data_IF_548372280482
#
_entry.id   IF_548372280482
#
_cell.length_a   1.000
_cell.length_b   1.000
_cell.length_c   1.000
_cell.angle_alpha   90.00
_cell.angle_beta   90.00
_cell.angle_gamma   90.00
#
_symmetry.space_group_name_H-M   'P 1'
#
loop_
_entity.id
_entity.type
_entity.pdbx_description
1 polymer ?
#
# COMPACT_ATOMS: atom_id res chain seq x y z
N UNK A 1 51.31 33.42 -4.39
CA UNK A 1 49.48 33.29 -4.10
C UNK A 1 49.54 32.18 -5.02
N UNK A 2 48.67 30.96 -4.46
CA UNK A 2 48.20 30.18 -5.41
C UNK A 2 46.58 30.13 -4.83
N UNK A 3 45.77 29.84 -5.98
CA UNK A 3 44.52 29.83 -6.40
C UNK A 3 44.42 28.34 -7.13
N UNK A 4 43.13 27.98 -6.65
CA UNK A 4 42.43 26.99 -7.23
C UNK A 4 41.31 27.17 -7.88
N UNK A 5 40.97 26.43 -9.47
CA UNK A 5 39.53 27.00 -10.18
C UNK A 5 39.43 25.83 -10.55
N UNK A 6 37.85 25.27 -10.81
CA UNK A 6 37.61 23.97 -11.27
C UNK A 6 38.00 22.38 -10.84
N UNK A 7 38.17 22.99 -9.73
CA UNK A 7 38.61 21.58 -8.59
C UNK A 7 37.71 20.72 -7.71
N UNK A 8 36.69 20.90 -8.03
CA UNK A 8 35.14 20.10 -7.29
C UNK A 8 34.54 19.24 -7.88
N UNK A 9 34.79 19.30 -9.58
CA UNK A 9 34.06 18.35 -10.14
C UNK A 9 35.21 17.65 -11.17
N UNK A 10 34.64 16.15 -11.61
CA UNK A 10 35.52 15.39 -12.88
C UNK A 10 35.85 16.50 -13.81
N UNK A 11 36.88 16.40 -14.72
CA UNK A 11 37.51 17.29 -15.80
C UNK A 11 38.71 18.11 -15.09
N UNK A 12 38.96 18.99 -16.36
CA UNK A 12 40.57 19.60 -15.50
C UNK A 12 40.26 20.72 -14.88
N UNK A 13 41.24 20.69 -13.66
CA UNK A 13 40.99 21.39 -12.96
C UNK A 13 42.55 22.94 -12.89
N UNK A 14 42.48 23.64 -12.62
CA UNK A 14 43.69 24.74 -12.87
C UNK A 14 44.33 25.09 -11.37
N UNK A 15 45.27 25.01 -11.56
CA UNK A 15 46.57 26.49 -9.97
C UNK A 15 46.87 27.28 -11.03
N UNK A 16 46.39 27.98 -10.42
CA UNK A 16 47.04 29.51 -10.76
C UNK A 16 48.08 29.90 -10.04
N UNK A 17 49.33 29.71 -9.96
CA UNK A 17 50.36 30.27 -8.98
C UNK A 17 50.27 32.03 -9.23
N UNK A 18 50.74 33.38 -8.71
CA UNK A 18 50.90 34.31 -9.01
C UNK A 18 52.13 34.89 -8.10
N UNK A 19 53.59 35.16 -8.85
CA UNK A 19 54.36 35.58 -8.13
C UNK A 19 54.07 36.98 -6.99
N UNK A 20 54.88 36.69 -5.87
CA UNK A 20 55.04 37.99 -4.76
C UNK A 20 56.11 38.20 -4.48
N UNK A 21 56.83 39.51 -3.90
CA UNK A 21 58.09 39.63 -3.62
C UNK A 21 58.73 40.20 -4.81
N UNK A 22 59.93 39.61 -4.73
CA UNK A 22 61.01 39.14 -5.59
C UNK A 22 60.80 38.92 -7.09
N UNK A 23 59.48 38.03 -7.07
CA UNK A 23 58.86 37.40 -8.18
C UNK A 23 57.57 38.04 -8.49
N UNK A 24 57.57 38.52 -10.42
CA UNK A 24 56.62 38.55 -10.88
C UNK A 24 56.15 37.47 -11.83
N UNK A 25 55.00 37.75 -12.51
CA UNK A 25 54.09 37.19 -13.32
C UNK A 25 53.15 35.85 -13.31
N UNK A 26 52.19 35.20 -13.35
CA UNK A 26 51.38 34.53 -13.34
C UNK A 26 51.65 32.90 -13.86
N UNK A 27 51.76 32.20 -13.42
CA UNK A 27 52.14 30.03 -14.29
C UNK A 27 50.61 30.02 -14.17
N UNK A 28 50.05 29.05 -14.66
CA UNK A 28 49.01 28.05 -14.62
C UNK A 28 49.61 26.66 -15.36
N UNK A 29 48.59 26.05 -14.37
CA UNK A 29 49.36 24.54 -14.06
C UNK A 29 47.33 23.93 -14.62
N UNK A 30 47.16 22.50 -14.84
CA UNK A 30 46.38 22.01 -15.21
C UNK A 30 46.60 20.68 -14.60
N UNK A 31 45.85 19.85 -14.17
CA UNK A 31 45.91 18.57 -13.40
C UNK A 31 44.03 18.33 -13.69
N UNK A 32 44.12 16.80 -13.75
CA UNK A 32 43.25 16.18 -14.38
C UNK A 32 42.29 15.55 -13.20
N UNK A 33 40.89 15.65 -12.45
CA UNK A 33 40.25 15.10 -11.69
C UNK A 33 39.26 13.85 -12.10
N UNK A 34 39.48 12.72 -11.82
CA UNK A 34 38.80 11.74 -12.70
C UNK A 34 37.69 11.55 -12.15
N UNK A 35 36.91 10.76 -13.02
CA UNK A 35 35.31 10.51 -12.37
C UNK A 35 35.53 9.44 -11.79
N UNK A 36 35.02 8.50 -10.24
CA UNK A 36 34.49 7.97 -9.79
C UNK A 36 33.67 6.77 -10.47
N UNK A 37 34.16 5.67 -10.76
CA UNK A 37 33.10 4.57 -10.99
C UNK A 37 32.27 4.35 -10.04
N UNK A 38 31.21 4.05 -10.41
CA UNK A 38 30.09 3.10 -9.62
C UNK A 38 30.43 1.69 -9.07
N UNK A 39 31.41 1.21 -9.62
CA UNK A 39 31.81 -0.29 -9.01
C UNK A 39 32.87 -0.27 -8.17
N UNK A 40 33.18 0.84 -8.12
CA UNK A 40 34.07 1.05 -7.04
C UNK A 40 33.78 1.17 -5.41
N UNK A 41 34.32 0.44 -4.58
CA UNK A 41 34.03 -0.01 -3.07
C UNK A 41 33.47 1.11 -2.31
N UNK A 42 33.72 2.18 -2.21
CA UNK A 42 33.30 3.35 -1.76
C UNK A 42 32.13 4.03 -2.21
N UNK A 43 31.34 3.46 -3.47
CA UNK A 43 29.89 3.76 -4.01
C UNK A 43 29.09 2.38 -3.33
N UNK A 44 28.14 2.17 -2.70
CA UNK A 44 26.70 1.95 -2.95
C UNK A 44 25.94 2.17 -3.42
N UNK A 45 25.70 0.67 -4.48
CA UNK A 45 24.26 0.89 -5.39
C UNK A 45 23.07 -0.21 -4.87
N UNK A 46 22.23 0.15 -4.69
CA UNK A 46 21.25 -0.63 -3.89
C UNK A 46 20.06 -0.92 -4.82
N UNK A 47 19.52 -1.36 -5.53
CA UNK A 47 18.18 -1.76 -5.90
C UNK A 47 17.27 -2.59 -5.60
N UNK A 48 16.20 -1.86 -5.47
CA UNK A 48 14.88 -2.88 -4.53
C UNK A 48 13.75 -2.58 -5.54
N UNK A 49 13.53 -3.76 -5.75
CA UNK A 49 11.91 -4.23 -6.98
C UNK A 49 10.80 -3.35 -6.61
N UNK A 50 10.16 -3.38 -7.29
CA UNK A 50 8.87 -2.38 -7.03
C UNK A 50 7.79 -2.99 -8.18
N UNK A 51 6.69 -3.10 -8.21
CA UNK A 51 5.36 -3.46 -8.76
C UNK A 51 5.90 -3.16 -10.29
N UNK A 52 6.24 -1.99 -10.39
CA UNK A 52 6.23 -0.97 -11.45
C UNK A 52 7.52 -1.05 -12.12
N UNK A 53 8.58 -1.33 -11.41
CA UNK A 53 10.15 -0.82 -11.58
C UNK A 53 10.72 -1.07 -10.60
N UNK A 54 11.63 -0.22 -10.63
CA UNK A 54 13.23 -0.29 -9.08
C UNK A 54 12.83 0.61 -8.50
N UNK A 55 13.35 0.96 -7.41
CA UNK A 55 13.88 2.13 -6.73
C UNK A 55 15.61 1.90 -6.67
N UNK A 56 16.07 2.88 -7.04
CA UNK A 56 17.48 2.95 -6.88
C UNK A 56 17.88 3.41 -5.67
N UNK A 57 19.00 3.18 -4.78
CA UNK A 57 19.54 4.60 -3.35
C UNK A 57 20.72 4.39 -4.17
N UNK A 58 21.51 5.04 -4.41
CA UNK A 58 23.33 5.30 -4.29
C UNK A 58 23.87 5.92 -3.43
N UNK A 59 25.06 5.83 -3.32
CA UNK A 59 25.61 6.47 -2.19
C UNK A 59 26.97 6.85 -2.41
N UNK A 60 27.79 7.97 -1.89
CA UNK A 60 29.62 7.67 -2.37
C UNK A 60 29.74 8.13 -0.77
N UNK A 61 31.01 7.21 0.07
CA UNK A 61 31.13 7.38 1.44
C UNK A 61 30.28 7.98 2.26
N UNK A 62 28.86 7.12 1.96
CA UNK A 62 27.72 7.86 3.16
C UNK A 62 26.57 8.57 2.26
N UNK A 63 27.14 9.59 1.73
CA UNK A 63 26.15 10.82 1.11
C UNK A 63 25.74 10.31 -0.48
N UNK A 64 24.04 10.35 -0.11
CA UNK A 64 23.29 10.52 -1.46
C UNK A 64 23.73 10.82 -2.66
N UNK A 65 23.65 10.23 -3.46
CA UNK A 65 23.69 10.62 -5.16
C UNK A 65 22.43 10.67 -5.71
N UNK A 66 22.47 11.78 -6.56
CA UNK A 66 21.13 12.32 -7.02
C UNK A 66 20.58 11.65 -8.43
N UNK A 67 20.00 11.11 -8.10
CA UNK A 67 19.24 10.79 -10.30
C UNK A 67 19.46 11.86 -11.17
N UNK A 68 19.37 12.02 -12.01
CA UNK A 68 19.99 12.74 -13.11
C UNK A 68 21.18 13.49 -13.22
N UNK A 69 21.85 13.66 -11.94
CA UNK A 69 22.72 14.33 -11.36
C UNK A 69 23.93 13.58 -12.04
N UNK A 70 24.25 12.97 -10.91
CA UNK A 70 25.13 11.41 -10.23
C UNK A 70 25.11 10.49 -11.36
N UNK A 71 23.86 10.31 -11.67
CA UNK A 71 23.60 8.97 -12.37
C UNK A 71 22.19 9.01 -12.88
N UNK A 72 22.68 8.09 -14.14
CA UNK A 72 20.53 7.78 -14.36
C UNK A 72 20.36 6.38 -14.57
N UNK A 73 18.70 5.83 -14.88
CA UNK A 73 18.27 4.88 -14.56
C UNK A 73 17.47 4.76 -15.95
N UNK A 74 17.77 3.45 -16.45
CA UNK A 74 16.73 2.48 -17.53
C UNK A 74 16.66 1.14 -16.61
N UNK A 75 15.17 1.26 -17.29
CA UNK A 75 14.80 -0.13 -17.43
C UNK A 75 14.19 -0.68 -18.76
N UNK A 76 14.95 -2.25 -18.64
CA UNK A 76 13.95 -3.03 -19.86
C UNK A 76 13.60 -4.51 -19.34
N UNK A 77 12.49 -4.87 -19.90
CA UNK A 77 11.88 -5.91 -19.48
C UNK A 77 11.94 -6.88 -20.84
N UNK A 78 12.32 -8.02 -20.47
CA UNK A 78 12.35 -9.08 -21.84
C UNK A 78 11.56 -10.59 -21.00
N UNK A 79 10.27 -10.86 -21.23
CA UNK A 79 9.64 -11.61 -20.55
C UNK A 79 9.60 -11.53 -19.19
N UNK A 80 10.12 -12.56 -18.49
CA UNK A 80 10.39 -12.73 -17.13
C UNK A 80 11.11 -11.79 -15.99
N UNK A 81 12.28 -11.12 -16.95
CA UNK A 81 13.35 -10.70 -16.29
C UNK A 81 13.13 -9.25 -16.86
N UNK A 82 13.38 -8.03 -15.51
CA UNK A 82 13.56 -7.33 -15.98
C UNK A 82 15.01 -6.70 -15.28
N UNK A 83 15.76 -6.18 -16.63
CA UNK A 83 17.14 -5.10 -16.12
C UNK A 83 17.16 -3.99 -16.09
N UNK A 84 17.32 -3.48 -14.57
CA UNK A 84 17.86 -2.09 -14.29
C UNK A 84 18.98 -1.53 -14.69
N UNK A 85 19.27 -0.68 -15.38
CA UNK A 85 21.01 -0.19 -15.67
C UNK A 85 21.04 0.86 -15.17
N UNK A 86 21.84 1.01 -13.80
CA UNK A 86 22.37 2.47 -13.42
C UNK A 86 23.90 2.51 -14.38
N UNK A 87 23.42 4.09 -14.73
CA UNK A 87 24.49 4.95 -15.67
C UNK A 87 25.36 6.12 -15.04
N UNK A 88 26.50 5.65 -14.35
CA UNK A 88 27.15 7.07 -13.95
C UNK A 88 26.96 8.22 -15.19
N UNK A 89 27.07 9.46 -14.45
CA UNK A 89 26.91 10.72 -14.90
C UNK A 89 27.51 11.40 -14.05
N UNK A 90 28.21 12.95 -14.82
CA UNK A 90 29.11 13.71 -14.14
C UNK A 90 30.51 13.22 -13.59
N UNK A 91 30.24 13.52 -12.14
CA UNK A 91 31.62 12.95 -11.45
C UNK A 91 31.71 11.76 -11.56
N UNK A 92 30.61 10.97 -12.26
CA UNK A 92 30.74 9.32 -11.60
C UNK A 92 30.85 8.89 -13.55
N UNK A 93 31.17 7.29 -13.60
CA UNK A 93 31.33 6.27 -14.77
C UNK A 93 30.89 5.21 -14.26
N UNK A 94 31.11 4.40 -15.55
CA UNK A 94 30.42 3.09 -15.54
C UNK A 94 29.07 2.79 -15.03
N UNK A 95 29.13 1.70 -15.59
CA UNK A 95 27.40 0.77 -15.17
C UNK A 95 27.14 -0.16 -14.18
N UNK A 96 26.05 -0.39 -13.52
CA UNK A 96 25.86 -1.47 -12.37
C UNK A 96 24.40 -2.06 -13.48
N UNK A 97 24.28 -3.02 -13.44
CA UNK A 97 23.05 -3.40 -13.96
C UNK A 97 22.97 -4.50 -12.69
N UNK A 98 20.93 -4.73 -12.68
CA UNK A 98 20.39 -5.49 -11.81
C UNK A 98 19.64 -6.55 -12.44
N UNK A 99 19.73 -7.35 -12.25
CA UNK A 99 18.57 -8.71 -13.28
C UNK A 99 17.46 -8.86 -12.06
N UNK A 100 16.20 -8.65 -12.30
CA UNK A 100 15.32 -8.57 -11.60
C UNK A 100 13.92 -9.87 -12.02
N UNK A 101 13.87 -10.61 -11.34
CA UNK A 101 12.73 -11.65 -11.95
C UNK A 101 11.70 -11.00 -11.53
N UNK A 102 10.95 -11.05 -12.83
CA UNK A 102 9.12 -10.55 -12.87
C UNK A 102 8.02 -11.60 -12.93
N UNK A 103 7.23 -11.45 -11.69
CA UNK A 103 6.47 -13.26 -11.39
C UNK A 103 5.57 -13.05 -12.79
N UNK A 104 5.06 -13.86 -13.05
CA UNK A 104 3.89 -13.66 -14.30
C UNK A 104 2.86 -14.61 -13.38
N UNK A 105 2.14 -14.32 -12.58
CA UNK A 105 1.25 -15.25 -12.06
C UNK A 105 -0.23 -15.96 -12.53
N UNK A 106 -0.53 -17.28 -12.61
CA UNK A 106 -1.39 -18.02 -13.22
C UNK A 106 -2.26 -17.85 -12.09
N UNK A 107 -3.34 -17.99 -11.70
CA UNK A 107 -4.68 -18.41 -11.10
C UNK A 107 -4.47 -19.70 -10.97
N UNK A 108 -4.15 -20.75 -9.79
CA UNK A 108 -4.22 -22.01 -10.31
C UNK A 108 -5.66 -22.72 -8.68
N UNK A 109 -6.01 -21.85 -7.95
CA UNK A 109 -7.17 -22.34 -7.42
C UNK A 109 -8.06 -21.30 -6.71
N UNK A 110 -9.21 -21.12 -6.19
CA UNK A 110 -9.74 -19.78 -5.74
C UNK A 110 -10.95 -20.53 -4.65
N UNK A 111 -11.38 -19.87 -3.78
CA UNK A 111 -12.50 -20.06 -3.23
C UNK A 111 -12.53 -19.23 -2.46
N UNK A 112 -14.38 -18.91 -3.24
CA UNK A 112 -15.40 -17.76 -2.81
C UNK A 112 -15.66 -17.64 -1.10
N UNK A 113 -15.25 -16.30 -0.66
CA UNK A 113 -15.36 -15.92 0.85
C UNK A 113 -17.24 -15.77 0.56
N UNK A 114 -17.41 -16.10 1.83
CA UNK A 114 -19.09 -16.57 2.31
C UNK A 114 -18.99 -15.47 3.54
N UNK A 115 -20.43 -15.62 3.85
CA UNK A 115 -20.73 -14.72 5.06
C UNK A 115 -20.26 -15.74 6.26
N UNK A 116 -20.02 -16.67 6.37
CA UNK A 116 -19.47 -17.99 7.30
C UNK A 116 -17.81 -18.11 7.50
N UNK A 117 -17.13 -18.02 6.56
CA UNK A 117 -16.00 -18.72 5.70
C UNK A 117 -15.15 -17.29 5.23
N UNK A 118 -13.80 -17.21 5.66
CA UNK A 118 -13.10 -16.53 4.49
C UNK A 118 -12.36 -17.42 3.50
N UNK A 119 -12.41 -16.97 2.27
CA UNK A 119 -12.09 -17.46 0.82
C UNK A 119 -10.55 -16.96 0.45
N UNK A 120 -9.93 -17.32 -0.46
CA UNK A 120 -8.81 -17.63 -1.27
C UNK A 120 -8.43 -17.51 -2.93
N UNK A 121 -7.71 -16.80 -3.34
CA UNK A 121 -7.28 -16.97 -4.50
C UNK A 121 -5.77 -17.74 -4.17
N UNK A 122 -5.24 -18.76 -4.86
CA UNK A 122 -3.37 -19.38 -4.89
C UNK A 122 -3.41 -18.81 -6.05
N UNK A 123 -2.31 -18.58 -6.43
CA UNK A 123 -1.45 -18.23 -8.15
C UNK A 123 -0.03 -18.92 -8.25
N UNK A 124 0.64 -19.30 -9.14
CA UNK A 124 1.77 -19.93 -9.67
C UNK A 124 2.18 -19.08 -10.48
N UNK A 125 3.78 -18.79 -9.99
CA UNK A 125 4.10 -17.73 -11.11
C UNK A 125 4.91 -19.16 -12.43
N UNK A 126 4.09 -18.69 -14.10
CA UNK A 126 4.51 -19.50 -14.95
C UNK A 126 5.74 -19.85 -15.44
N UNK A 127 7.49 -18.70 -14.82
CA UNK A 127 7.98 -19.07 -15.27
C UNK A 127 9.09 -19.62 -13.97
N UNK A 128 8.99 -19.73 -12.85
CA UNK A 128 9.91 -19.94 -12.01
C UNK A 128 9.05 -21.01 -10.20
N UNK A 129 7.73 -20.83 -11.40
CA UNK A 129 6.97 -22.07 -9.95
C UNK A 129 6.64 -20.93 -8.26
N UNK A 130 6.97 -20.04 -8.33
CA UNK A 130 7.03 -19.21 -7.05
C UNK A 130 5.48 -18.92 -6.30
N UNK A 131 5.06 -19.39 -5.31
CA UNK A 131 3.44 -19.60 -5.19
C UNK A 131 3.43 -18.31 -4.21
N UNK A 132 2.08 -17.70 -4.60
CA UNK A 132 1.43 -16.72 -3.67
C UNK A 132 -0.12 -17.02 -3.15
N UNK A 133 -0.83 -16.62 -2.08
CA UNK A 133 -1.83 -17.03 -1.20
C UNK A 133 -2.30 -15.63 -1.16
N UNK A 134 -3.55 -15.43 -2.02
CA UNK A 134 -4.29 -14.19 -1.57
C UNK A 134 -5.97 -14.66 -0.87
N UNK A 135 -5.70 -14.09 0.54
CA UNK A 135 -6.64 -14.61 1.51
C UNK A 135 -7.79 -13.24 0.72
N UNK A 136 -9.35 -13.87 0.64
CA UNK A 136 -10.70 -13.15 1.00
C UNK A 136 -11.40 -12.90 1.99
N UNK A 137 -11.45 -11.54 2.09
CA UNK A 137 -12.07 -11.50 3.99
C UNK A 137 -13.50 -12.08 3.87
N UNK A 138 -14.54 -12.58 4.56
CA UNK A 138 -15.50 -13.11 5.12
C UNK A 138 -16.37 -12.35 4.58
N UNK A 139 -17.36 -12.25 4.10
CA UNK A 139 -18.62 -11.20 3.24
C UNK A 139 -19.27 -11.02 4.74
N UNK A 140 -19.28 -9.43 4.73
CA UNK A 140 -20.18 -9.06 5.49
C UNK A 140 -21.45 -8.47 5.03
N UNK A 141 -23.01 -8.29 5.85
CA UNK A 141 -24.03 -7.70 5.32
C UNK A 141 -23.73 -6.51 5.16
N UNK A 142 -24.57 -5.49 4.19
CA UNK A 142 -24.40 -4.15 4.07
C UNK A 142 -25.61 -2.93 4.20
N UNK A 143 -25.62 -2.37 5.64
CA UNK A 143 -26.74 -1.79 5.72
C UNK A 143 -26.80 -0.12 4.13
N UNK A 144 -28.23 -0.90 4.01
CA UNK A 144 -28.05 0.39 3.15
C UNK A 144 -28.73 1.62 3.33
N UNK A 145 -29.22 1.97 3.88
CA UNK A 145 -30.36 2.69 4.55
C UNK A 145 -30.46 2.59 5.66
N UNK A 146 -30.69 4.29 6.43
CA UNK A 146 -30.94 4.21 8.32
C UNK A 146 -31.70 5.25 7.76
N UNK A 147 -32.87 5.42 8.51
CA UNK A 147 -33.61 6.72 8.86
C UNK A 147 -34.88 6.63 9.73
N UNK A 148 -35.05 7.83 10.12
CA UNK A 148 -36.01 7.77 11.06
C UNK A 148 -36.64 9.06 10.55
N UNK A 149 -38.24 8.53 10.17
CA UNK A 149 -39.32 9.30 9.82
C UNK A 149 -40.54 9.75 10.64
N UNK A 150 -40.31 8.90 11.63
CA UNK A 150 -41.53 8.86 12.55
C UNK A 150 -40.98 8.87 13.81
N UNK A 151 -41.69 9.40 15.05
CA UNK A 151 -40.84 9.64 16.47
C UNK A 151 -40.78 8.59 17.16
N UNK A 152 -39.87 8.06 17.52
CA UNK A 152 -39.41 6.85 18.30
C UNK A 152 -39.43 5.58 17.50
N UNK A 153 -39.00 5.14 16.15
CA UNK A 153 -39.02 4.96 14.90
C UNK A 153 -37.84 5.33 13.85
N UNK A 154 -37.18 3.75 13.60
CA UNK A 154 -35.83 3.82 12.86
C UNK A 154 -36.04 2.68 12.05
N UNK A 155 -35.85 2.89 10.94
CA UNK A 155 -36.11 2.16 9.70
C UNK A 155 -35.17 1.92 9.02
N UNK A 156 -34.19 0.08 9.70
CA UNK A 156 -33.03 -0.02 8.36
C UNK A 156 -33.12 -0.85 7.42
N UNK A 157 -32.72 -0.42 6.32
CA UNK A 157 -32.84 -1.39 4.66
C UNK A 157 -31.59 -1.57 4.70
N UNK A 158 -31.14 -2.73 3.95
CA UNK A 158 -30.01 -3.78 3.90
C UNK A 158 -29.97 -4.26 2.83
N UNK A 159 -28.86 -5.08 2.23
CA UNK A 159 -29.00 -5.95 1.20
C UNK A 159 -29.03 -7.19 1.21
N UNK A 160 -30.17 -7.93 0.21
CA UNK A 160 -29.80 -9.17 0.39
C UNK A 160 -29.12 -10.09 0.81
N UNK A 161 -28.74 -11.00 1.42
CA UNK A 161 -27.82 -12.23 1.74
C UNK A 161 -28.39 -13.22 1.00
N UNK A 162 -27.59 -14.14 0.20
CA UNK A 162 -27.80 -15.57 -0.10
C UNK A 162 -26.84 -16.12 0.93
N UNK A 163 -27.44 -17.52 1.08
CA UNK A 163 -27.19 -18.97 1.80
C UNK A 163 -27.13 -19.30 3.49
N UNK A 164 -27.99 -18.15 3.64
CA UNK A 164 -28.87 -17.57 4.94
C UNK A 164 -29.90 -18.07 5.51
N UNK A 165 -30.21 -18.25 6.68
CA UNK A 165 -31.79 -18.02 7.46
C UNK A 165 -32.27 -17.16 7.44
N UNK A 166 -31.38 -16.43 8.29
CA UNK A 166 -32.13 -15.13 8.40
C UNK A 166 -30.88 -13.75 9.20
N UNK A 167 -30.79 -12.59 9.80
CA UNK A 167 -30.97 -11.45 10.11
C UNK A 167 -30.65 -11.11 11.51
N UNK A 168 -29.47 -10.69 12.59
CA UNK A 168 -29.84 -10.00 13.51
C UNK A 168 -29.36 -8.39 13.59
N UNK A 169 -30.27 -7.80 13.91
CA UNK A 169 -29.86 -6.48 13.61
C UNK A 169 -29.52 -5.97 15.46
N UNK A 170 -28.42 -5.50 15.58
CA UNK A 170 -28.05 -4.64 17.01
C UNK A 170 -28.41 -3.64 16.92
N UNK A 171 -28.44 -2.71 17.83
CA UNK A 171 -28.67 -1.28 17.71
C UNK A 171 -28.45 -0.51 19.12
N UNK A 172 -27.86 0.49 19.45
CA UNK A 172 -27.44 0.55 20.87
C UNK A 172 -26.99 2.62 20.81
N UNK A 173 -27.42 2.98 21.59
CA UNK A 173 -27.37 4.27 22.10
C UNK A 173 -25.36 4.57 22.22
N UNK A 174 -24.57 3.44 22.70
CA UNK A 174 -23.57 3.43 22.60
C UNK A 174 -22.81 2.84 21.31
N UNK A 175 -21.93 3.97 21.24
CA UNK A 175 -21.06 3.03 19.43
C UNK A 175 -20.18 1.55 19.84
N UNK A 176 -19.83 1.08 21.09
CA UNK A 176 -19.25 0.19 21.62
C UNK A 176 -20.01 -0.93 22.02
N UNK A 177 -21.42 -0.28 21.72
CA UNK A 177 -22.75 -1.67 21.87
C UNK A 177 -22.35 -2.32 23.57
N UNK A 178 -22.63 -1.58 24.41
CA UNK A 178 -22.36 -1.89 25.76
C UNK A 178 -23.23 -2.99 26.07
N UNK A 179 -23.58 -3.55 27.14
CA UNK A 179 -24.57 -5.12 27.14
C UNK A 179 -25.56 -4.10 27.84
N UNK A 180 -25.33 -3.07 28.54
CA UNK A 180 -26.09 -2.10 29.10
C UNK A 180 -27.36 -1.23 28.06
N UNK A 181 -26.90 -0.87 27.32
CA UNK A 181 -27.63 -0.23 25.85
C UNK A 181 -27.87 -1.05 24.93
N UNK A 182 -27.66 -2.29 24.52
CA UNK A 182 -27.78 -2.73 23.28
C UNK A 182 -28.91 -3.76 23.49
N UNK A 183 -29.86 -3.56 22.19
CA UNK A 183 -30.60 -4.21 22.18
C UNK A 183 -30.54 -4.99 21.00
N UNK A 184 -31.28 -6.16 20.65
CA UNK A 184 -31.00 -6.88 19.50
C UNK A 184 -32.45 -7.41 18.79
N UNK A 185 -32.81 -7.53 17.59
CA UNK A 185 -33.74 -8.26 17.08
C UNK A 185 -33.20 -8.96 15.65
N UNK A 186 -34.22 -10.50 16.00
CA UNK A 186 -33.71 -11.62 14.54
C UNK A 186 -34.75 -11.29 13.84
N UNK A 187 -34.74 -11.31 12.56
CA UNK A 187 -35.24 -11.63 11.46
C UNK A 187 -35.07 -13.10 10.78
N UNK A 188 -36.55 -13.73 10.71
CA UNK A 188 -36.01 -15.32 10.44
C UNK A 188 -36.20 -15.07 8.96
N UNK A 189 -37.08 -14.27 7.91
CA UNK A 189 -37.17 -14.71 6.78
C UNK A 189 -35.77 -14.05 6.28
N UNK A 190 -35.22 -14.70 5.38
CA UNK A 190 -33.86 -14.61 4.65
C UNK A 190 -33.93 -14.15 3.44
N UNK A 191 -35.28 -13.81 3.37
CA UNK A 191 -35.53 -12.72 1.69
C UNK A 191 -35.72 -11.30 2.33
N UNK A 192 -36.06 -10.90 3.62
CA UNK A 192 -35.96 -9.57 4.32
C UNK A 192 -35.15 -8.69 3.87
N UNK A 193 -35.14 -7.29 3.79
CA UNK A 193 -34.20 -6.48 3.10
C UNK A 193 -34.63 -5.08 3.99
N UNK A 194 -35.61 -5.10 4.88
CA UNK A 194 -36.00 -3.92 6.11
C UNK A 194 -36.62 -4.42 6.86
N UNK A 195 -36.69 -3.62 8.11
CA UNK A 195 -36.93 -3.60 9.20
C UNK A 195 -37.38 -2.28 10.04
N UNK A 196 -38.63 -1.66 10.80
CA UNK A 196 -38.56 -0.94 11.14
C UNK A 196 -38.02 -1.27 13.02
N UNK A 197 -37.67 -0.54 13.37
CA UNK A 197 -37.42 -0.66 15.23
C UNK A 197 -38.03 0.28 15.38
N UNK A 198 -39.21 0.39 16.89
CA UNK A 198 -39.97 1.21 17.53
C UNK A 198 -39.60 1.00 19.11
N UNK A 199 -40.08 2.00 19.73
CA UNK A 199 -40.39 2.21 21.17
C UNK A 199 -38.67 2.84 21.52
N UNK A 200 -38.12 3.72 20.82
CA UNK A 200 -36.86 4.01 20.54
C UNK A 200 -37.17 5.33 21.41
N UNK A 201 -35.85 5.79 22.01
CA UNK A 201 -35.94 7.25 22.77
C UNK A 201 -35.71 8.48 21.72
N UNK A 202 -36.62 9.33 21.48
CA UNK A 202 -36.64 10.55 20.59
C UNK A 202 -35.62 11.21 20.78
N UNK A 203 -34.90 11.92 20.08
CA UNK A 203 -33.53 12.77 19.68
C UNK A 203 -32.10 12.12 20.44
N UNK A 204 -32.50 10.87 20.64
CA UNK A 204 -31.08 9.83 21.15
C UNK A 204 -30.44 10.10 19.79
N UNK A 205 -28.92 9.60 19.54
CA UNK A 205 -28.19 8.82 18.52
C UNK A 205 -28.25 7.59 18.52
N UNK A 206 -28.70 6.44 17.76
CA UNK A 206 -28.41 5.07 17.78
C UNK A 206 -27.54 4.86 16.39
N UNK A 207 -26.36 3.72 16.81
CA UNK A 207 -25.78 2.77 15.99
C UNK A 207 -26.33 1.55 15.95
N UNK A 208 -26.26 1.37 14.60
CA UNK A 208 -27.12 0.34 14.14
C UNK A 208 -26.00 -0.39 13.54
N UNK A 209 -25.66 -2.16 13.89
CA UNK A 209 -24.84 -3.03 12.75
C UNK A 209 -25.88 -4.21 12.86
N UNK A 210 -25.91 -4.47 11.46
CA UNK A 210 -26.94 -6.29 11.20
C UNK A 210 -25.32 -7.18 10.68
N UNK A 211 -26.21 -8.68 11.31
CA UNK A 211 -25.43 -9.65 10.71
C UNK A 211 -26.35 -11.06 10.12
N UNK A 212 -25.69 -11.79 9.30
CA UNK A 212 -26.80 -12.47 8.96
C UNK A 212 -26.79 -13.92 9.86
N UNK A 213 -27.33 -15.07 9.92
CA UNK A 213 -27.12 -16.23 10.23
C UNK A 213 -27.42 -17.35 9.47
N UNK A 214 -26.98 -18.44 10.14
CA UNK A 214 -27.60 -19.60 9.57
C UNK A 214 -28.15 -20.82 10.52
N UNK A 215 -29.54 -21.55 10.31
CA UNK A 215 -29.84 -22.62 11.44
C UNK A 215 -28.39 -23.67 11.05
N UNK A 216 -28.19 -24.58 12.03
CA UNK A 216 -28.09 -25.53 12.37
C UNK A 216 -28.23 -26.43 12.86
N UNK A 217 -27.70 -27.69 13.14
CA UNK A 217 -28.38 -29.00 14.13
C UNK A 217 -27.45 -28.22 15.75
N UNK A 218 -28.25 -27.91 16.62
CA UNK A 218 -27.71 -27.34 17.89
C UNK A 218 -28.06 -25.83 17.94
N UNK A 219 -28.25 -25.03 17.15
CA UNK A 219 -28.23 -23.96 16.97
C UNK A 219 -28.45 -22.56 15.97
N UNK A 220 -27.42 -21.67 15.83
CA UNK A 220 -27.35 -20.65 14.71
C UNK A 220 -25.94 -20.20 14.64
N UNK A 221 -25.75 -20.55 13.50
CA UNK A 221 -24.00 -19.71 13.04
C UNK A 221 -24.05 -18.69 12.97
N UNK A 222 -23.84 -17.65 13.15
CA UNK A 222 -23.55 -15.69 12.84
C UNK A 222 -22.35 -15.97 11.95
N UNK A 223 -22.42 -14.96 11.27
CA UNK A 223 -21.87 -14.68 10.29
C UNK A 223 -20.75 -12.86 10.95
N UNK A 224 -19.98 -12.38 10.32
CA UNK A 224 -19.00 -11.36 10.82
C UNK A 224 -20.61 -9.89 10.88
N UNK A 225 -20.04 -8.71 11.61
CA UNK A 225 -21.10 -7.61 11.78
C UNK A 225 -20.71 -6.91 10.68
N UNK A 226 -22.13 -6.25 9.95
CA UNK A 226 -21.76 -4.94 9.14
C UNK A 226 -20.97 -3.87 10.18
N UNK A 227 -20.28 -2.88 8.96
CA UNK A 227 -20.02 -1.86 9.64
C UNK A 227 -21.12 -0.96 9.96
N UNK A 228 -20.68 0.04 11.42
CA UNK A 228 -22.26 0.93 12.30
C UNK A 228 -22.57 1.68 11.24
N UNK A 229 -24.09 1.79 11.14
CA UNK A 229 -24.41 2.98 11.04
C UNK A 229 -24.84 3.60 12.08
N UNK A 230 -25.19 5.23 12.03
CA UNK A 230 -25.66 5.34 13.05
C UNK A 230 -26.69 6.77 12.74
N UNK A 231 -27.64 7.36 13.20
CA UNK A 231 -28.23 8.30 13.19
C UNK A 231 -29.30 9.01 14.23
N UNK A 232 -29.87 9.94 14.39
CA UNK A 232 -30.33 10.79 15.09
C UNK A 232 -31.95 10.22 14.89
N UNK A 233 -32.77 9.59 16.10
CA UNK A 233 -33.81 9.15 16.12
C UNK A 233 -35.03 10.19 16.36
N UNK A 234 -36.04 10.73 15.28
CA UNK A 234 -37.16 11.76 15.91
C UNK A 234 -37.75 11.73 17.22
#
# INVERSE_FOLDING_TARGET
MVRYSANTNAGTANVTVQGKGNYTGTAVLHFKINQKSLNDRDVSVRCTPTAKGATIKATYKGKTLRQNKDYTVSIATRGTTRTVTVQGKGNFKSRRQFKIHVHAYKCTAKKAATYFATGYKKYKCTACGAKKTEKLAQLKPAIASLKSSKKGRLTVKWKKGSGISGYQISYSTSSKFTKSTTKSVTITKAGSTAKTLTKLKSKKKYYVRIRVYKKQKGGKLYGAWSPVKSTKVR
#
